data_IF_522529055137
#
_entry.id   IF_522529055137
#
_cell.length_a   1.000
_cell.length_b   1.000
_cell.length_c   1.000
_cell.angle_alpha   90.00
_cell.angle_beta   90.00
_cell.angle_gamma   90.00
#
_symmetry.space_group_name_H-M   'P 1'
#
loop_
_entity.id
_entity.type
_entity.pdbx_description
1 polymer ?
#
# COMPACT_ATOMS: atom_id res chain seq x y z
N UNK A 1 -9.69 0.80 -30.83
CA UNK A 1 -10.97 0.58 -30.30
C UNK A 1 -10.72 0.51 -28.46
N UNK A 2 -11.33 1.35 -28.33
CA UNK A 2 -11.77 1.38 -26.71
C UNK A 2 -12.42 0.03 -26.29
N UNK A 3 -11.50 -0.41 -25.32
CA UNK A 3 -12.32 -2.15 -24.74
C UNK A 3 -13.33 -1.31 -23.28
N UNK A 4 -14.60 -1.77 -23.53
CA UNK A 4 -15.67 -1.41 -22.48
C UNK A 4 -14.70 -1.85 -20.88
N UNK A 5 -14.99 -0.86 -20.08
CA UNK A 5 -14.43 -0.62 -18.72
C UNK A 5 -15.04 -2.45 -18.02
N UNK A 6 -14.62 -3.25 -17.76
CA UNK A 6 -15.52 -4.70 -16.95
C UNK A 6 -16.25 -4.04 -15.99
N UNK A 7 -17.22 -4.71 -15.58
CA UNK A 7 -17.47 -4.43 -14.56
C UNK A 7 -16.80 -4.66 -12.77
N UNK A 8 -17.49 -3.44 -11.77
CA UNK A 8 -17.02 -3.68 -10.44
C UNK A 8 -17.23 -4.90 -9.93
N UNK A 9 -16.58 -6.05 -9.44
CA UNK A 9 -16.65 -6.79 -8.48
C UNK A 9 -17.89 -6.59 -7.15
N UNK A 10 -18.78 -7.26 -7.03
CA UNK A 10 -20.10 -6.86 -6.43
C UNK A 10 -19.30 -6.40 -4.34
N UNK A 11 -18.66 -7.26 -3.99
CA UNK A 11 -18.11 -7.39 -2.77
C UNK A 11 -17.03 -5.79 -2.93
N UNK A 12 -16.13 -5.71 -3.87
CA UNK A 12 -15.75 -3.94 -3.71
C UNK A 12 -16.46 -3.10 -4.11
N UNK A 13 -17.62 -3.26 -5.06
CA UNK A 13 -18.46 -1.78 -4.89
C UNK A 13 -19.17 -1.59 -3.78
N UNK A 14 -19.83 -3.17 -2.81
CA UNK A 14 -20.14 -2.21 -1.81
C UNK A 14 -19.00 -1.69 -0.78
N UNK A 15 -17.97 -2.13 -0.52
CA UNK A 15 -16.44 -1.53 -0.03
C UNK A 15 -16.32 0.05 -0.20
N UNK A 16 -16.61 0.14 -1.46
CA UNK A 16 -16.47 1.55 -2.32
C UNK A 16 -17.95 2.62 -2.36
N UNK A 17 -18.98 1.94 -1.94
CA UNK A 17 -20.33 3.18 -1.65
C UNK A 17 -20.02 3.84 -0.28
N UNK A 18 -19.49 2.99 0.10
CA UNK A 18 -19.09 3.56 2.39
C UNK A 18 -18.15 4.57 1.91
N UNK A 19 -17.26 4.74 0.92
CA UNK A 19 -16.02 5.32 0.95
C UNK A 19 -16.62 6.77 0.60
N UNK A 20 -16.00 8.23 1.37
CA UNK A 20 -16.38 9.15 1.29
C UNK A 20 -16.18 9.70 -0.11
N UNK A 21 -16.78 10.42 -0.93
CA UNK A 21 -16.23 10.99 -2.01
C UNK A 21 -14.95 12.20 -1.76
N UNK A 22 -13.82 11.68 -1.81
CA UNK A 22 -12.61 12.47 -1.70
C UNK A 22 -13.41 14.02 -2.37
N UNK A 23 -12.95 15.13 -1.82
CA UNK A 23 -12.58 16.33 -2.95
C UNK A 23 -11.51 16.54 -2.95
N UNK A 24 -10.78 17.14 -4.29
CA UNK A 24 -9.92 17.22 -5.00
C UNK A 24 -8.37 17.39 -4.32
N UNK A 25 -7.51 16.46 -4.44
CA UNK A 25 -5.98 16.68 -3.75
C UNK A 25 -5.35 17.86 -4.41
N UNK A 26 -5.74 18.34 -2.93
CA UNK A 26 -4.44 20.18 -3.11
C UNK A 26 -3.37 19.61 -2.48
N UNK A 27 -2.12 20.12 -3.00
CA UNK A 27 -1.02 20.30 -2.16
C UNK A 27 -0.48 20.23 -0.50
N UNK A 28 -1.96 21.23 0.26
CA UNK A 28 -1.83 21.63 1.46
C UNK A 28 -2.94 20.38 2.08
N UNK A 29 -3.61 19.64 1.34
CA UNK A 29 -4.69 18.44 2.29
C UNK A 29 -3.47 17.61 1.24
N UNK A 30 -2.90 17.08 0.73
CA UNK A 30 -1.34 15.94 0.65
C UNK A 30 -0.71 16.74 1.43
N UNK A 31 0.27 17.59 1.89
CA UNK A 31 1.05 17.75 3.40
C UNK A 31 0.09 17.41 4.39
N UNK A 32 -1.22 17.06 4.42
CA UNK A 32 -1.44 16.67 5.44
C UNK A 32 -2.03 15.91 5.69
N UNK A 33 -2.09 14.76 4.70
CA UNK A 33 -2.53 13.12 4.33
C UNK A 33 -1.29 12.60 5.07
N UNK A 34 -0.08 12.87 4.69
CA UNK A 34 1.08 12.15 4.06
C UNK A 34 1.72 11.62 5.41
N UNK A 35 1.21 12.24 6.67
CA UNK A 35 1.77 11.75 8.15
C UNK A 35 0.84 10.65 8.50
N UNK A 36 -0.59 10.73 7.88
CA UNK A 36 -1.65 9.55 7.95
C UNK A 36 -1.81 8.26 7.28
N UNK A 37 -0.80 8.14 6.29
CA UNK A 37 -0.72 7.21 5.10
C UNK A 37 0.65 5.91 5.45
N UNK A 38 1.05 5.82 6.66
CA UNK A 38 1.89 4.59 7.21
C UNK A 38 0.39 4.02 8.13
N UNK A 39 0.06 3.09 7.05
CA UNK A 39 -0.53 1.69 7.49
C UNK A 39 0.70 0.94 7.78
N UNK A 40 0.29 0.22 9.04
CA UNK A 40 1.63 -0.55 9.63
C UNK A 40 1.32 -1.94 8.95
N UNK A 41 1.80 -2.40 7.82
CA UNK A 41 2.41 -3.86 7.35
C UNK A 41 1.86 -5.16 8.18
N UNK A 42 2.50 -4.82 9.74
CA UNK A 42 2.14 -5.85 10.41
C UNK A 42 0.72 -6.43 10.61
N UNK A 43 -0.42 -6.15 10.91
CA UNK A 43 -1.53 -6.57 10.32
C UNK A 43 -1.86 -7.48 9.50
N UNK A 44 -0.89 -7.10 8.15
CA UNK A 44 -1.74 -7.83 6.80
C UNK A 44 -0.70 -9.47 6.74
N UNK A 45 0.28 -9.19 7.87
CA UNK A 45 1.36 -10.54 7.91
C UNK A 45 0.80 -11.37 9.06
N UNK A 46 -0.36 -10.80 10.17
CA UNK A 46 -0.27 -12.01 11.21
C UNK A 46 -0.53 -13.37 10.83
N UNK A 47 -1.18 -13.62 10.14
CA UNK A 47 -1.30 -15.27 9.81
C UNK A 47 -0.67 -15.39 8.79
N UNK A 48 0.49 -14.79 8.34
CA UNK A 48 1.31 -15.58 7.25
C UNK A 48 2.90 -15.81 7.62
N UNK A 49 3.16 -17.11 7.21
CA UNK A 49 4.39 -16.99 7.38
C UNK A 49 5.67 -16.91 6.41
N UNK A 50 6.15 -15.65 6.76
CA UNK A 50 7.01 -14.83 6.40
C UNK A 50 8.26 -14.38 7.12
N UNK A 51 9.21 -14.33 6.45
CA UNK A 51 10.17 -13.60 6.78
C UNK A 51 10.59 -12.12 6.31
N UNK A 52 10.72 -11.09 6.93
CA UNK A 52 10.88 -9.74 6.96
C UNK A 52 11.93 -8.89 7.21
N UNK A 53 12.15 -7.86 6.22
CA UNK A 53 13.98 -7.62 6.49
C UNK A 53 13.65 -6.12 6.01
N UNK A 54 14.01 -5.12 6.69
CA UNK A 54 13.67 -3.57 6.57
C UNK A 54 15.73 -3.44 6.04
N UNK A 55 15.38 -2.63 4.65
CA UNK A 55 16.73 -1.91 4.70
C UNK A 55 16.91 -0.51 4.00
N UNK A 56 17.43 0.55 3.42
CA UNK A 56 17.86 1.75 3.21
C UNK A 56 18.74 1.38 2.23
N UNK A 57 17.97 1.61 0.81
CA UNK A 57 18.76 1.80 -0.66
C UNK A 57 18.87 3.29 -1.05
N UNK A 58 19.88 3.94 -1.59
CA UNK A 58 19.78 4.68 -2.55
C UNK A 58 19.08 5.42 -3.55
N UNK A 59 18.27 6.57 -3.37
CA UNK A 59 17.81 6.61 -4.55
C UNK A 59 18.98 7.15 -5.89
N UNK A 60 18.35 7.44 -7.08
CA UNK A 60 19.59 8.11 -8.26
C UNK A 60 20.09 8.81 -7.75
N UNK A 61 19.20 10.73 -6.91
CA UNK A 61 19.69 11.41 -6.48
C UNK A 61 20.26 11.33 -4.97
N UNK A 62 20.42 10.38 -4.34
CA UNK A 62 20.97 9.87 -3.34
C UNK A 62 20.31 9.93 -1.77
N UNK A 63 19.07 10.52 -2.08
CA UNK A 63 17.50 9.98 -1.12
C UNK A 63 17.92 8.63 -0.93
N UNK A 64 17.41 8.50 0.80
CA UNK A 64 17.69 7.59 1.10
C UNK A 64 16.00 6.93 0.92
N UNK A 65 15.73 5.71 0.26
CA UNK A 65 14.75 4.67 0.14
C UNK A 65 14.45 3.53 1.26
N UNK A 66 13.88 3.82 2.09
CA UNK A 66 13.57 2.59 3.23
C UNK A 66 12.64 1.83 2.38
N UNK A 67 12.95 0.10 2.15
CA UNK A 67 12.68 -0.98 1.65
C UNK A 67 12.00 -2.25 2.75
N UNK A 68 11.32 -2.51 2.23
CA UNK A 68 10.63 -3.52 3.53
C UNK A 68 10.41 -4.95 2.19
N UNK A 69 11.42 -5.79 2.67
CA UNK A 69 11.14 -7.10 2.19
C UNK A 69 10.60 -8.28 2.45
N UNK A 70 9.52 -8.86 2.30
CA UNK A 70 8.50 -9.34 2.70
C UNK A 70 8.98 -11.23 1.91
N UNK A 71 9.27 -12.20 2.40
CA UNK A 71 9.76 -13.21 1.61
C UNK A 71 8.62 -14.57 2.53
N UNK A 72 8.48 -15.62 1.83
CA UNK A 72 7.95 -16.67 2.47
C UNK A 72 9.36 -17.10 3.24
N UNK A 73 8.75 -17.95 4.33
CA UNK A 73 9.11 -17.66 5.74
C UNK A 73 10.07 -18.81 5.50
N UNK A 74 11.55 -19.47 5.20
CA UNK A 74 12.58 -20.69 5.11
C UNK A 74 12.20 -21.69 6.13
N UNK A 75 11.43 -22.89 5.23
CA UNK A 75 11.05 -24.23 6.17
C UNK A 75 12.70 -24.13 7.41
N UNK A 76 12.30 -24.38 8.55
CA UNK A 76 13.58 -25.29 9.35
C UNK A 76 14.12 -26.34 8.86
N UNK A 77 15.55 -26.12 8.59
CA UNK A 77 16.41 -27.08 8.46
C UNK A 77 16.54 -27.97 9.73
#
# INVERSE_FOLDING_TARGET
MTLARPALDPELRELLADMPLMSRLSPEVLARLRPLSSTPVEPLLEHRRVDRRELTVPAKDGAPIPLSVISPASPAS
#
